data_IF_591152507081
#
_entry.id   IF_591152507081
#
_cell.length_a   1.000
_cell.length_b   1.000
_cell.length_c   1.000
_cell.angle_alpha   90.00
_cell.angle_beta   90.00
_cell.angle_gamma   90.00
#
_symmetry.space_group_name_H-M   'P 1'
#
loop_
_entity.id
_entity.type
_entity.pdbx_description
1 polymer ?
#
# COMPACT_ATOMS: atom_id res chain seq x y z
N UNK A 1 -15.03 -27.28 -2.28
CA UNK A 1 -14.11 -25.99 -2.14
C UNK A 1 -12.98 -26.46 -1.77
N UNK A 2 -12.28 -26.45 -2.92
CA UNK A 2 -11.27 -26.92 -2.48
C UNK A 2 -10.53 -25.35 -1.37
N UNK A 3 -10.31 -25.14 -0.69
CA UNK A 3 -9.26 -24.15 -0.04
C UNK A 3 -7.88 -23.68 -0.83
N UNK A 4 -7.74 -22.45 -1.60
CA UNK A 4 -6.34 -22.55 -2.59
C UNK A 4 -5.51 -22.83 -1.22
N UNK A 5 -4.75 -23.70 -1.63
CA UNK A 5 -3.59 -23.96 -0.88
C UNK A 5 -2.28 -22.54 -1.23
N UNK A 6 -2.54 -21.53 0.09
CA UNK A 6 -1.84 -20.48 0.08
C UNK A 6 -0.24 -20.63 -0.69
N UNK A 7 0.39 -20.43 -1.48
CA UNK A 7 1.65 -20.84 -1.58
C UNK A 7 2.41 -20.12 -1.11
N UNK A 8 2.74 -19.96 -0.20
CA UNK A 8 3.79 -19.22 0.94
C UNK A 8 5.16 -19.83 1.22
N UNK A 9 6.17 -19.23 0.63
CA UNK A 9 7.33 -19.75 1.09
C UNK A 9 8.08 -20.22 2.27
N UNK A 10 8.39 -21.09 2.98
CA UNK A 10 8.95 -21.29 3.85
C UNK A 10 9.50 -20.75 4.85
N UNK A 11 10.37 -19.83 3.82
CA UNK A 11 11.78 -18.93 4.69
C UNK A 11 10.91 -17.65 4.34
N UNK A 12 9.50 -17.28 4.32
CA UNK A 12 8.88 -15.79 4.18
C UNK A 12 9.72 -14.92 5.05
N UNK A 13 9.39 -14.92 6.55
CA UNK A 13 10.09 -14.34 7.50
C UNK A 13 11.24 -13.81 7.43
N UNK A 14 12.25 -14.70 7.26
CA UNK A 14 13.72 -14.81 7.08
C UNK A 14 14.19 -13.73 5.66
N UNK A 15 12.88 -14.15 4.44
CA UNK A 15 13.21 -13.12 3.42
C UNK A 15 12.97 -11.62 3.33
N UNK A 16 12.06 -11.26 4.22
CA UNK A 16 11.69 -10.00 4.52
C UNK A 16 12.33 -9.49 5.41
N UNK A 17 12.51 -9.96 7.11
CA UNK A 17 13.69 -9.78 7.83
C UNK A 17 15.28 -8.94 6.97
N UNK A 18 15.77 -9.79 6.41
CA UNK A 18 16.92 -9.94 5.41
C UNK A 18 17.13 -8.40 4.72
N UNK A 19 15.42 -8.10 3.89
CA UNK A 19 14.97 -6.67 3.35
C UNK A 19 14.96 -5.96 3.74
N UNK A 20 14.55 -5.68 4.94
CA UNK A 20 14.65 -4.12 6.15
C UNK A 20 15.95 -4.30 6.51
N UNK A 21 16.77 -5.42 6.90
CA UNK A 21 18.16 -5.12 7.28
C UNK A 21 18.71 -4.26 6.08
N UNK A 22 18.79 -4.68 5.22
CA UNK A 22 19.17 -4.18 4.30
C UNK A 22 18.80 -2.62 3.76
N UNK A 23 17.47 -2.30 4.04
CA UNK A 23 16.85 -1.57 4.19
C UNK A 23 17.84 0.04 4.83
N UNK A 24 17.18 -0.87 6.20
CA UNK A 24 18.10 0.02 7.30
C UNK A 24 19.84 0.00 7.18
N UNK A 25 20.36 -0.46 6.95
CA UNK A 25 22.25 -0.18 6.34
C UNK A 25 22.09 1.56 5.27
N UNK A 26 20.98 1.82 4.65
CA UNK A 26 20.83 3.16 3.94
C UNK A 26 20.08 3.94 5.09
N UNK A 27 20.30 5.20 5.43
CA UNK A 27 20.10 6.28 5.88
C UNK A 27 18.87 6.83 4.95
N UNK A 28 17.65 7.39 6.09
CA UNK A 28 16.87 7.99 5.25
C UNK A 28 16.84 9.16 4.30
N UNK A 29 17.93 9.91 4.65
CA UNK A 29 18.23 11.33 3.90
C UNK A 29 16.89 12.28 4.19
N UNK A 30 16.10 12.61 4.68
CA UNK A 30 14.93 12.99 3.87
C UNK A 30 15.66 14.71 3.89
N UNK A 31 14.69 14.69 2.60
CA UNK A 31 14.92 16.01 2.20
C UNK A 31 13.57 16.87 2.03
N UNK A 32 13.18 17.82 2.47
CA UNK A 32 11.79 17.98 2.50
C UNK A 32 11.70 20.09 2.22
N UNK A 33 10.60 20.34 1.25
CA UNK A 33 10.84 21.03 0.66
C UNK A 33 9.31 22.10 0.84
N UNK A 34 9.12 23.12 0.94
CA UNK A 34 7.97 23.54 0.74
C UNK A 34 7.04 23.65 -0.47
N UNK A 35 5.81 23.21 -0.62
CA UNK A 35 5.54 23.48 -1.95
C UNK A 35 4.21 24.57 -1.69
N UNK A 36 4.60 26.06 -2.01
CA UNK A 36 3.59 27.35 -1.47
C UNK A 36 2.39 27.45 -2.60
N UNK A 37 2.77 26.49 -3.92
CA UNK A 37 1.06 26.45 -4.50
C UNK A 37 -0.09 26.03 -4.34
N UNK A 38 0.74 24.86 -3.08
CA UNK A 38 -0.43 23.70 -2.47
C UNK A 38 -0.73 24.23 -0.93
N UNK A 39 -0.39 25.17 -0.45
CA UNK A 39 -0.46 25.81 0.96
C UNK A 39 -1.49 26.25 1.29
N UNK A 40 -2.56 25.98 2.03
CA UNK A 40 -4.03 26.49 2.08
C UNK A 40 -3.87 27.36 3.97
N UNK A 41 -4.76 28.08 4.28
CA UNK A 41 -4.89 28.61 5.28
C UNK A 41 -5.01 27.45 6.92
N UNK A 42 -5.36 26.26 6.23
CA UNK A 42 -5.45 25.11 7.39
C UNK A 42 -4.94 24.22 7.04
N UNK A 43 -3.48 24.31 6.55
CA UNK A 43 -2.69 23.70 5.69
C UNK A 43 -1.29 23.47 5.11
N UNK A 44 -0.11 23.45 5.41
CA UNK A 44 0.83 23.29 4.98
C UNK A 44 1.38 22.04 3.80
N UNK A 45 1.96 22.51 2.61
CA UNK A 45 2.09 21.33 1.59
C UNK A 45 3.62 21.08 1.96
N UNK A 46 4.21 19.98 1.44
CA UNK A 46 5.87 19.56 1.24
C UNK A 46 5.76 18.67 -0.20
N UNK A 47 6.78 18.78 -0.43
CA UNK A 47 8.01 17.65 -1.51
C UNK A 47 8.82 17.11 -0.06
N UNK A 48 8.51 15.49 -0.23
CA UNK A 48 9.55 15.20 0.61
C UNK A 48 10.18 13.89 -0.38
N UNK A 49 11.69 13.67 -0.28
CA UNK A 49 12.37 12.93 -0.39
C UNK A 49 13.40 12.34 0.40
N UNK A 50 13.23 10.59 -0.09
CA UNK A 50 13.51 9.71 1.23
C UNK A 50 14.50 8.84 -0.38
N UNK A 51 15.96 8.50 0.83
CA UNK A 51 16.07 7.38 0.13
C UNK A 51 15.88 5.89 0.46
N UNK A 52 15.47 5.11 -0.14
CA UNK A 52 14.68 3.80 -0.12
C UNK A 52 15.68 2.68 -0.50
N UNK A 53 15.61 1.55 -0.42
CA UNK A 53 16.60 0.09 -0.57
C UNK A 53 17.39 0.40 -1.56
N UNK A 54 18.61 -0.22 -1.68
CA UNK A 54 19.48 0.46 -3.12
C UNK A 54 19.74 1.74 -2.83
N UNK A 55 19.83 2.68 -1.77
CA UNK A 55 20.04 3.92 -2.08
C UNK A 55 19.08 4.92 -3.32
N UNK A 56 17.99 4.04 -3.72
CA UNK A 56 17.04 4.59 -4.13
C UNK A 56 16.12 5.92 -3.54
N UNK A 57 15.79 6.81 -4.64
CA UNK A 57 15.45 8.33 -4.58
C UNK A 57 14.12 8.29 -4.89
N UNK A 58 13.45 8.39 -3.53
CA UNK A 58 11.78 8.10 -3.43
C UNK A 58 11.49 9.65 -3.33
N UNK A 59 10.15 10.04 -3.89
CA UNK A 59 9.48 11.07 -3.39
C UNK A 59 7.86 11.09 -3.54
N UNK A 60 7.43 11.92 -2.49
CA UNK A 60 6.59 12.07 -2.14
C UNK A 60 5.88 13.19 -1.23
N UNK A 61 5.01 13.47 -1.25
CA UNK A 61 3.72 14.96 -0.94
C UNK A 61 3.42 14.61 0.81
N UNK A 62 4.00 15.61 1.23
CA UNK A 62 3.49 15.64 2.77
C UNK A 62 2.07 17.02 3.42
N UNK A 63 1.62 16.95 3.98
CA UNK A 63 0.63 17.83 4.01
C UNK A 63 0.34 17.93 5.97
N UNK A 64 0.58 19.23 6.36
CA UNK A 64 0.76 19.00 7.46
C UNK A 64 -0.68 19.91 8.28
N UNK A 65 -1.59 19.80 8.63
CA UNK A 65 -2.58 20.79 9.13
C UNK A 65 -1.68 21.84 9.91
N UNK A 66 -2.58 23.11 9.71
CA UNK A 66 -2.29 23.94 10.79
C UNK A 66 -3.21 24.19 12.36
N UNK A 67 -2.33 24.74 13.18
CA UNK A 67 -2.80 24.44 14.59
C UNK A 67 -1.99 23.10 15.49
N UNK A 68 -2.01 23.70 16.60
CA UNK A 68 -1.63 22.66 17.74
C UNK A 68 -1.57 21.20 17.28
N UNK A 69 -0.67 20.52 17.75
CA UNK A 69 -0.74 19.12 17.35
C UNK A 69 -0.47 18.26 18.35
N UNK A 70 -0.09 16.66 18.97
CA UNK A 70 -0.09 15.91 17.57
C UNK A 70 -1.41 16.01 16.73
N UNK A 71 -1.60 15.41 15.41
CA UNK A 71 -2.41 15.19 14.72
C UNK A 71 -2.25 13.52 14.54
N UNK A 72 -3.71 13.16 14.14
CA UNK A 72 -3.81 11.91 13.79
C UNK A 72 -2.77 11.60 12.31
N UNK A 73 -2.85 10.78 11.59
CA UNK A 73 -2.10 10.70 10.09
C UNK A 73 -2.45 9.69 9.34
N UNK A 74 -2.46 9.89 7.64
CA UNK A 74 -2.68 8.82 6.92
C UNK A 74 -1.78 9.04 6.49
N UNK A 75 -1.22 7.72 5.79
CA UNK A 75 -0.22 7.23 5.20
C UNK A 75 -0.74 6.77 3.70
N UNK A 76 -0.39 7.32 3.03
CA UNK A 76 -0.83 6.68 1.37
C UNK A 76 0.50 5.83 1.00
N UNK A 77 0.40 4.21 0.90
CA UNK A 77 1.28 3.34 0.73
C UNK A 77 1.58 3.34 -0.81
N UNK A 78 2.86 3.30 -1.40
CA UNK A 78 2.82 3.26 -2.71
C UNK A 78 1.83 2.45 -4.01
N UNK A 79 0.98 2.90 -4.67
CA UNK A 79 0.38 1.94 -5.66
C UNK A 79 0.85 1.67 -6.97
N UNK A 80 -0.01 0.64 -7.95
CA UNK A 80 0.34 0.63 -9.23
C UNK A 80 0.07 1.52 -9.77
N UNK A 81 0.36 2.61 -10.01
CA UNK A 81 -0.66 3.84 -10.99
C UNK A 81 0.84 4.79 -11.55
N UNK A 82 0.85 5.28 -12.91
CA UNK A 82 1.52 6.31 -13.53
C UNK A 82 2.40 7.68 -12.73
N UNK A 83 0.82 7.92 -11.73
CA UNK A 83 1.42 9.27 -11.13
C UNK A 83 1.11 9.28 -9.84
N UNK A 84 2.07 9.33 -8.79
CA UNK A 84 1.59 10.09 -7.74
C UNK A 84 0.50 10.88 -7.51
N UNK A 85 -0.45 10.56 -7.07
CA UNK A 85 -1.67 11.84 -6.48
C UNK A 85 -1.17 12.63 -5.29
N UNK A 86 -1.37 13.86 -4.84
CA UNK A 86 -0.58 14.45 -3.54
C UNK A 86 -1.66 14.09 -2.64
N UNK A 87 -3.15 13.85 -2.85
CA UNK A 87 -3.96 13.21 -1.95
C UNK A 87 -5.42 13.53 -2.72
N UNK A 88 -6.02 12.01 -2.52
CA UNK A 88 -7.60 11.78 -3.23
C UNK A 88 -8.15 13.25 -3.58
N UNK A 89 -8.71 13.28 -4.65
CA UNK A 89 -9.50 14.51 -4.94
C UNK A 89 -11.02 14.80 -4.33
N UNK A 90 -11.73 15.00 -4.33
CA UNK A 90 -12.73 15.49 -3.54
C UNK A 90 -13.01 15.35 -2.06
N UNK A 91 -12.61 15.19 -1.27
CA UNK A 91 -12.05 15.25 0.48
C UNK A 91 -11.05 15.83 0.67
N UNK A 92 -9.95 15.96 -0.63
CA UNK A 92 -8.61 16.69 -0.09
C UNK A 92 -8.38 17.73 1.50
N UNK A 93 -9.59 18.92 0.75
CA UNK A 93 -9.55 19.58 2.03
C UNK A 93 -9.67 19.38 3.46
N UNK A 94 -11.03 18.94 3.43
CA UNK A 94 -11.02 18.08 4.70
C UNK A 94 -10.23 17.55 5.46
N UNK A 95 -9.31 16.19 5.01
CA UNK A 95 -8.69 15.42 5.29
C UNK A 95 -7.09 16.23 5.80
N UNK A 96 -6.89 17.21 5.30
CA UNK A 96 -5.51 18.08 5.27
C UNK A 96 -5.80 19.03 6.20
N UNK A 97 -7.22 19.25 6.87
CA UNK A 97 -7.56 19.74 8.02
C UNK A 97 -7.58 19.56 8.96
N UNK A 98 -7.39 17.95 9.08
CA UNK A 98 -7.55 17.22 10.24
C UNK A 98 -6.45 16.28 10.25
N UNK A 99 -5.41 15.50 9.19
CA UNK A 99 -4.85 14.82 9.44
C UNK A 99 -3.62 14.72 9.06
N UNK A 100 -2.36 14.89 9.56
CA UNK A 100 -1.15 14.91 8.60
C UNK A 100 -1.02 14.07 7.50
N UNK A 101 -0.89 14.38 6.42
CA UNK A 101 -1.51 13.40 4.77
C UNK A 101 -0.34 12.90 4.43
N UNK A 102 0.49 12.11 4.46
CA UNK A 102 2.15 11.26 3.55
C UNK A 102 1.44 10.33 2.51
N UNK A 103 2.13 10.85 1.19
CA UNK A 103 1.45 10.03 0.28
C UNK A 103 2.81 9.73 -0.34
N UNK A 104 3.04 8.47 -0.52
CA UNK A 104 4.60 8.05 -0.94
C UNK A 104 4.82 7.59 -2.85
N UNK A 105 5.40 7.85 -3.44
CA UNK A 105 5.67 7.10 -4.93
C UNK A 105 6.32 6.26 -4.83
N UNK A 106 5.92 5.31 -5.66
CA UNK A 106 6.48 4.41 -6.31
C UNK A 106 7.67 4.07 -6.73
N UNK A 107 8.57 3.39 -7.12
CA UNK A 107 9.89 2.92 -7.78
C UNK A 107 8.98 2.98 -9.30
N UNK A 108 9.95 3.62 -9.92
CA UNK A 108 8.99 3.87 -11.57
C UNK A 108 8.29 5.01 -11.68
N UNK A 109 7.42 5.80 -10.84
CA UNK A 109 6.75 6.44 -11.26
C UNK A 109 6.97 8.18 -11.06
N UNK A 110 6.58 9.28 -11.99
CA UNK A 110 7.18 9.88 -12.06
C UNK A 110 7.72 10.73 -10.46
N UNK A 111 9.11 11.51 -10.93
CA UNK A 111 9.58 12.31 -9.81
C UNK A 111 10.68 10.87 -8.73
N UNK A 112 9.97 9.80 -8.55
CA UNK A 112 10.77 8.52 -8.47
C UNK A 112 11.39 7.29 -9.35
N UNK A 113 11.34 7.96 -10.87
CA UNK A 113 12.02 7.29 -11.75
C UNK A 113 13.46 7.14 -12.35
N UNK A 114 14.25 7.11 -11.07
CA UNK A 114 15.37 7.35 -11.07
C UNK A 114 16.11 6.64 -10.27
N UNK A 115 16.83 5.43 -10.70
CA UNK A 115 17.45 5.18 -11.76
C UNK A 115 16.59 4.23 -12.77
N UNK A 116 15.36 3.36 -11.78
CA UNK A 116 14.37 3.04 -13.11
C UNK A 116 12.82 3.97 -12.72
N UNK A 117 12.69 3.69 -14.26
CA UNK A 117 11.32 4.42 -14.78
C UNK A 117 10.32 3.33 -15.50
N UNK A 118 9.43 2.95 -14.96
CA UNK A 118 8.27 1.73 -15.16
C UNK A 118 7.66 1.65 -16.73
N UNK A 119 8.07 1.02 -17.37
CA UNK A 119 7.56 0.44 -18.88
C UNK A 119 5.92 0.25 -18.81
N UNK A 120 5.35 0.42 -20.21
CA UNK A 120 4.10 -0.40 -20.48
C UNK A 120 4.27 -1.39 -21.27
N UNK A 121 3.38 -2.40 -21.08
CA UNK A 121 2.19 -2.24 -20.50
C UNK A 121 2.42 -2.28 -18.41
N UNK A 122 3.36 -2.42 -18.24
CA UNK A 122 3.81 -2.11 -16.68
C UNK A 122 5.04 -3.11 -16.18
N UNK A 123 5.46 -2.95 -14.87
CA UNK A 123 5.98 -3.15 -14.23
C UNK A 123 6.04 -4.61 -13.25
N UNK A 124 5.01 -5.39 -13.43
CA UNK A 124 4.74 -6.54 -12.76
C UNK A 124 5.47 -7.70 -12.58
N UNK A 125 6.49 -7.76 -14.07
CA UNK A 125 6.94 -8.72 -14.52
C UNK A 125 8.57 -8.27 -14.16
N UNK A 126 9.05 -7.43 -13.99
CA UNK A 126 9.99 -6.77 -14.10
C UNK A 126 11.26 -7.66 -12.66
N UNK A 127 11.87 -8.70 -13.17
CA UNK A 127 12.42 -9.11 -12.54
C UNK A 127 12.13 -10.68 -12.16
N UNK A 128 10.73 -10.88 -12.09
CA UNK A 128 9.90 -12.03 -11.27
C UNK A 128 10.36 -12.74 -11.50
N UNK A 129 11.36 -13.14 -11.76
CA UNK A 129 11.75 -14.94 -11.97
C UNK A 129 13.55 -14.88 -11.15
N UNK A 130 13.14 -14.04 -10.09
CA UNK A 130 14.56 -13.65 -8.99
C UNK A 130 14.05 -12.57 -7.90
N UNK A 131 13.48 -13.45 -6.83
CA UNK A 131 12.78 -12.69 -5.89
C UNK A 131 14.11 -11.72 -4.73
N UNK A 132 15.04 -11.47 -5.34
CA UNK A 132 16.13 -10.65 -4.79
C UNK A 132 15.91 -9.75 -5.62
N UNK A 133 15.76 -9.45 -6.73
CA UNK A 133 16.01 -8.64 -8.15
C UNK A 133 14.56 -7.82 -8.24
N UNK A 134 13.86 -8.72 -8.21
CA UNK A 134 12.16 -8.43 -7.92
C UNK A 134 11.27 -7.03 -7.47
N UNK A 135 11.04 -6.30 -8.60
CA UNK A 135 10.97 -5.11 -8.99
C UNK A 135 10.27 -4.67 -7.30
N UNK A 136 9.04 -5.45 -6.84
CA UNK A 136 8.19 -5.40 -5.89
C UNK A 136 9.12 -5.37 -4.53
N UNK A 137 9.84 -5.67 -4.04
CA UNK A 137 10.73 -6.31 -3.44
C UNK A 137 10.93 -4.92 -2.44
N UNK A 138 11.49 -3.79 -3.96
CA UNK A 138 12.09 -2.63 -3.55
C UNK A 138 10.72 -2.04 -2.88
N UNK A 139 9.53 -1.98 -3.71
CA UNK A 139 8.63 -1.08 -3.35
C UNK A 139 7.76 -1.26 -1.85
N UNK A 140 7.98 -2.62 -1.43
CA UNK A 140 7.02 -2.94 -0.69
C UNK A 140 8.15 -2.38 0.80
N UNK A 141 9.62 -2.83 0.94
CA UNK A 141 10.62 -2.19 1.40
C UNK A 141 10.47 -0.59 1.72
N UNK A 142 10.43 0.11 0.24
CA UNK A 142 10.15 1.25 0.35
C UNK A 142 9.38 2.35 0.88
N UNK A 143 7.69 1.16 1.03
CA UNK A 143 6.69 1.75 1.65
C UNK A 143 6.88 1.84 3.52
N UNK A 144 7.45 0.54 3.70
CA UNK A 144 8.14 0.72 4.88
C UNK A 144 8.95 1.94 5.45
N UNK A 145 9.88 2.23 4.06
CA UNK A 145 10.78 3.61 4.83
C UNK A 145 9.53 4.94 4.65
N UNK A 146 8.75 4.80 4.03
CA UNK A 146 7.75 6.00 4.09
C UNK A 146 7.18 6.12 5.30
N UNK A 147 6.57 5.36 5.77
CA UNK A 147 6.31 5.27 6.99
C UNK A 147 6.80 5.13 8.61
N UNK A 148 8.06 4.70 8.71
CA UNK A 148 9.09 4.65 9.24
C UNK A 148 9.69 6.61 9.76
N UNK A 149 9.61 7.22 8.24
CA UNK A 149 10.06 8.71 8.19
C UNK A 149 8.47 9.33 8.86
N UNK A 150 7.26 8.92 8.18
CA UNK A 150 6.34 9.93 8.73
C UNK A 150 6.12 9.86 10.40
N UNK A 151 6.53 8.65 11.15
CA UNK A 151 6.51 8.15 12.46
C UNK A 151 7.32 9.03 13.41
N UNK A 152 8.43 9.81 12.56
CA UNK A 152 9.68 10.37 12.91
C UNK A 152 9.08 11.87 12.73
N UNK A 153 7.88 12.18 12.43
CA UNK A 153 7.32 13.41 12.44
C UNK A 153 6.29 13.63 13.43
N UNK A 154 7.54 14.98 14.77
CA UNK A 154 6.48 15.41 15.65
C UNK A 154 4.96 15.95 15.77
N UNK A 155 4.72 15.96 14.30
CA UNK A 155 3.12 16.61 13.97
C UNK A 155 2.47 15.24 14.23
N UNK A 156 2.75 14.13 14.48
CA UNK A 156 1.92 12.86 13.88
C UNK A 156 1.76 12.26 15.78
N UNK A 157 0.53 12.13 16.01
CA UNK A 157 -0.26 11.22 16.50
C UNK A 157 0.14 9.56 16.19
N UNK A 158 1.50 9.13 16.60
CA UNK A 158 1.51 7.73 16.54
C UNK A 158 0.57 6.72 17.25
N UNK A 159 -0.64 7.06 17.80
CA UNK A 159 -1.37 6.61 18.00
C UNK A 159 -2.97 6.13 17.31
N UNK A 160 -2.81 7.25 16.84
CA UNK A 160 -4.14 7.17 15.38
C UNK A 160 -3.06 7.69 14.09
N UNK A 161 -2.47 6.12 13.64
CA UNK A 161 -1.94 6.28 11.93
C UNK A 161 -2.64 4.88 11.05
N UNK A 162 -3.16 5.44 9.81
CA UNK A 162 -3.98 4.69 9.42
C UNK A 162 -3.16 4.90 7.51
N UNK A 163 -2.26 3.30 7.57
CA UNK A 163 -1.80 2.90 6.16
C UNK A 163 -2.94 2.77 5.09
N UNK A 164 -3.29 3.26 4.11
CA UNK A 164 -4.25 3.06 3.36
C UNK A 164 -3.51 2.68 1.54
N UNK A 165 -3.92 1.65 1.04
CA UNK A 165 -3.96 1.01 -0.49
C UNK A 165 -4.25 -0.09 -0.42
N UNK A 166 -3.81 -0.56 -1.57
CA UNK A 166 -3.84 -2.09 -1.92
C UNK A 166 -2.81 -3.06 -0.91
N UNK A 167 -2.80 -3.76 -1.91
CA UNK A 167 -1.37 -5.16 -1.23
C UNK A 167 -0.16 -4.63 -0.49
N UNK A 168 0.20 -3.48 -1.10
CA UNK A 168 1.19 -2.89 -0.40
C UNK A 168 0.86 -1.96 1.19
N UNK A 169 0.02 -1.50 1.21
CA UNK A 169 -0.33 -1.18 2.82
C UNK A 169 -0.69 -2.06 3.68
N UNK A 170 -1.21 -3.05 3.10
CA UNK A 170 -1.19 -4.37 4.17
C UNK A 170 0.26 -5.02 4.54
N UNK A 171 0.98 -5.14 3.53
CA UNK A 171 2.41 -5.63 3.58
C UNK A 171 2.88 -4.40 4.55
N UNK A 172 3.06 -3.98 4.10
CA UNK A 172 3.99 -2.53 4.94
C UNK A 172 3.65 -2.22 6.45
N UNK A 173 2.03 -2.94 6.94
CA UNK A 173 1.99 -2.97 8.26
C UNK A 173 2.45 -4.37 8.92
N UNK A 174 2.44 -5.21 7.99
CA UNK A 174 2.93 -6.96 8.61
C UNK A 174 4.71 -6.56 8.78
N UNK A 175 4.98 -5.54 8.08
CA UNK A 175 6.37 -5.62 8.03
C UNK A 175 7.34 -4.26 9.45
N UNK A 176 5.83 -3.28 9.79
CA UNK A 176 6.78 -2.69 10.18
C UNK A 176 5.30 -1.90 11.38
N UNK A 177 5.07 -2.53 12.65
CA UNK A 177 4.11 -2.23 13.52
C UNK A 177 3.78 -0.90 13.96
N UNK A 178 3.94 0.44 12.94
CA UNK A 178 3.40 1.54 13.02
C UNK A 178 2.05 2.12 12.57
N UNK A 179 1.76 1.22 11.91
CA UNK A 179 0.38 1.99 11.69
C UNK A 179 -0.85 0.98 12.57
N UNK A 180 -1.58 2.15 13.16
CA UNK A 180 -2.26 1.14 14.15
C UNK A 180 -3.98 0.94 13.28
N UNK A 181 -4.13 1.34 12.09
CA UNK A 181 -5.04 1.15 11.28
C UNK A 181 -4.40 0.95 10.26
N UNK A 182 -5.26 -0.01 9.06
CA UNK A 182 -5.06 -0.34 7.57
C UNK A 182 -6.59 -0.61 6.96
N UNK A 183 -6.31 0.36 5.94
CA UNK A 183 -7.60 0.03 4.64
C UNK A 183 -6.57 -0.34 3.87
N UNK A 184 -6.94 -1.96 3.46
CA UNK A 184 -6.75 -2.50 2.38
C UNK A 184 -7.74 -2.70 1.17
N UNK A 185 -7.10 -2.76 -0.09
CA UNK A 185 -8.36 -3.36 -1.52
C UNK A 185 -7.21 -4.08 -2.01
N UNK A 186 -7.19 -5.61 -1.31
CA UNK A 186 -6.48 -6.80 -2.33
C UNK A 186 -6.49 -6.55 -3.34
N UNK A 187 -5.36 -6.52 -4.62
CA UNK A 187 -5.56 -6.57 -5.81
C UNK A 187 -4.76 -7.69 -6.48
N UNK A 188 -3.29 -7.75 -6.20
CA UNK A 188 -2.61 -8.96 -7.06
C UNK A 188 -2.29 -9.66 -6.20
N UNK A 189 -1.90 -9.07 -5.10
CA UNK A 189 -0.62 -10.32 -4.23
C UNK A 189 -1.52 -11.77 -3.70
N UNK A 190 -2.67 -11.92 -3.96
CA UNK A 190 -3.66 -13.39 -3.01
C UNK A 190 -3.28 -14.30 -4.30
N UNK A 191 -2.61 -15.11 -4.24
CA UNK A 191 -2.79 -16.53 -5.27
C UNK A 191 -2.74 -15.72 -6.69
N UNK A 192 -1.81 -15.25 -6.90
CA UNK A 192 -1.27 -14.75 -7.53
C UNK A 192 -1.34 -15.41 -8.56
N UNK A 193 -0.75 -16.39 -9.02
CA UNK A 193 -0.22 -17.29 -10.32
C UNK A 193 -1.57 -18.07 -10.58
N UNK A 194 -2.11 -18.52 -9.32
CA UNK A 194 -3.39 -19.20 -9.81
C UNK A 194 -4.45 -18.59 -10.40
N UNK A 195 -4.31 -16.85 -9.65
CA UNK A 195 -5.15 -16.35 -10.66
C UNK A 195 -5.08 -15.39 -12.06
N UNK A 196 -4.03 -15.17 -11.92
CA UNK A 196 -3.57 -15.03 -13.36
C UNK A 196 -4.14 -15.88 -14.62
N UNK A 197 -3.71 -17.31 -14.44
CA UNK A 197 -3.79 -18.18 -15.06
C UNK A 197 -5.56 -18.42 -15.27
N UNK A 198 -6.72 -17.61 -14.91
CA UNK A 198 -8.12 -17.28 -14.68
C UNK A 198 -8.00 -16.21 -15.40
N UNK A 199 -7.71 -15.19 -15.39
CA UNK A 199 -8.24 -13.97 -16.42
C UNK A 199 -7.12 -13.39 -17.63
N UNK A 200 -7.49 -12.58 -18.26
CA UNK A 200 -7.24 -12.24 -19.22
C UNK A 200 -6.71 -9.95 -18.79
N UNK A 201 -7.21 -10.12 -17.51
CA UNK A 201 -7.25 -8.60 -17.25
C UNK A 201 -5.75 -8.21 -16.39
N UNK A 202 -5.42 -6.99 -17.55
CA UNK A 202 -4.26 -6.34 -16.41
C UNK A 202 -4.48 -6.27 -15.57
N UNK A 203 -3.22 -5.80 -14.60
CA UNK A 203 -1.97 -6.25 -14.61
C UNK A 203 -1.93 -7.54 -14.64
N UNK A 204 -2.55 -8.57 -14.14
CA UNK A 204 -2.50 -9.72 -13.65
C UNK A 204 -1.92 -10.48 -15.26
N UNK A 205 -2.46 -10.34 -16.58
CA UNK A 205 -2.15 -10.59 -17.74
C UNK A 205 -0.99 -10.61 -18.09
N UNK A 206 0.19 -9.52 -17.44
CA UNK A 206 1.33 -9.24 -17.59
C UNK A 206 2.21 -10.80 -16.94
N UNK A 207 1.74 -11.44 -16.03
CA UNK A 207 1.93 -12.66 -15.68
C UNK A 207 2.22 -13.58 -17.04
N UNK A 208 1.20 -13.80 -17.46
CA UNK A 208 0.43 -14.98 -18.46
C UNK A 208 1.14 -14.53 -19.94
N UNK A 209 1.52 -13.28 -20.37
CA UNK A 209 2.55 -12.98 -21.04
C UNK A 209 4.12 -12.79 -21.23
N UNK A 210 4.46 -12.94 -19.55
CA UNK A 210 5.78 -13.12 -19.48
C UNK A 210 6.03 -14.60 -19.33
N UNK A 211 5.03 -15.48 -19.28
CA UNK A 211 5.10 -16.74 -19.31
C UNK A 211 4.98 -17.81 -20.31
N UNK A 212 4.43 -17.05 -21.01
CA UNK A 212 3.84 -17.17 -22.55
C UNK A 212 5.66 -17.45 -23.36
N UNK A 213 6.15 -16.25 -22.95
CA UNK A 213 7.37 -16.14 -23.52
C UNK A 213 8.42 -16.78 -22.63
N UNK A 214 8.64 -17.20 -21.73
CA UNK A 214 9.71 -17.54 -21.06
C UNK A 214 8.77 -18.82 -19.83
N UNK A 215 8.27 -20.28 -20.58
CA UNK A 215 7.79 -21.26 -19.96
C UNK A 215 8.69 -21.81 -19.01
N UNK A 216 9.99 -22.04 -19.03
CA UNK A 216 10.79 -22.54 -18.30
C UNK A 216 11.27 -21.42 -16.94
N UNK A 217 10.45 -20.25 -16.89
CA UNK A 217 10.40 -19.32 -15.95
C UNK A 217 9.80 -19.60 -14.70
N UNK A 218 8.87 -20.57 -15.21
CA UNK A 218 7.31 -20.41 -14.20
C UNK A 218 7.86 -21.26 -12.77
N UNK A 219 8.29 -21.97 -12.19
CA UNK A 219 9.41 -22.03 -11.05
C UNK A 219 9.85 -21.48 -9.75
N UNK A 220 10.35 -20.31 -11.19
CA UNK A 220 11.08 -19.31 -10.39
C UNK A 220 10.10 -18.70 -10.08
N UNK A 221 9.29 -17.97 -11.17
CA UNK A 221 8.05 -16.91 -10.86
C UNK A 221 7.04 -17.46 -10.02
N UNK A 222 7.14 -18.82 -9.32
CA UNK A 222 5.74 -19.04 -8.70
C UNK A 222 6.63 -19.23 -7.25
N UNK A 223 8.20 -19.54 -7.29
CA UNK A 223 8.49 -18.88 -5.98
C UNK A 223 8.75 -17.28 -5.51
N UNK A 224 9.19 -16.52 -6.79
CA UNK A 224 9.17 -15.28 -6.22
C UNK A 224 7.79 -15.09 -5.90
N UNK A 225 6.83 -15.31 -6.02
CA UNK A 225 5.56 -14.86 -6.00
C UNK A 225 4.77 -15.16 -4.41
N UNK A 226 5.20 -16.31 -4.25
CA UNK A 226 5.14 -17.26 -2.74
C UNK A 226 5.84 -15.90 -1.68
N UNK A 227 6.67 -15.16 -1.96
CA UNK A 227 7.18 -14.23 -0.90
C UNK A 227 6.65 -12.85 -0.79
N UNK A 228 5.24 -12.40 -1.56
CA UNK A 228 4.56 -11.70 -1.65
C UNK A 228 3.01 -12.01 -1.82
N UNK A 229 2.53 -13.42 -1.55
CA UNK A 229 0.80 -13.37 -1.03
C UNK A 229 0.91 -12.71 -0.10
N UNK A 230 -0.02 -11.77 0.15
CA UNK A 230 -1.28 -11.42 1.80
C UNK A 230 -1.28 -12.85 2.61
N UNK A 231 -1.00 -13.73 2.19
CA UNK A 231 -1.35 -14.88 3.09
C UNK A 231 -0.26 -14.91 4.28
N UNK A 232 0.95 -14.27 3.70
CA UNK A 232 2.33 -14.67 4.21
C UNK A 232 2.48 -13.33 5.07
N UNK A 233 2.01 -12.41 4.68
CA UNK A 233 2.11 -11.06 5.98
C UNK A 233 0.43 -11.04 6.83
N UNK A 234 -0.37 -11.30 6.60
CA UNK A 234 -1.91 -11.35 7.28
C UNK A 234 -1.15 -11.72 8.97
N UNK A 235 -0.22 -12.79 9.42
CA UNK A 235 0.17 -13.20 10.28
C UNK A 235 0.71 -12.26 11.23
N UNK A 236 1.28 -11.20 10.64
CA UNK A 236 2.25 -10.16 11.10
C UNK A 236 1.56 -9.18 11.53
N UNK A 237 0.30 -9.02 10.79
CA UNK A 237 -0.35 -7.62 11.08
C UNK A 237 -1.60 -7.28 12.29
N UNK A 238 -1.19 -6.70 13.45
CA UNK A 238 -1.54 -6.25 14.15
C UNK A 238 -2.29 -5.44 14.38
N UNK A 239 -2.49 -4.40 13.08
CA UNK A 239 -3.67 -3.21 13.34
C UNK A 239 -4.97 -3.41 12.77
N UNK A 240 -5.84 -2.58 13.30
CA UNK A 240 -6.99 -2.52 12.89
C UNK A 240 -7.23 -2.30 11.56
N UNK A 241 -8.08 -3.41 11.07
CA UNK A 241 -7.96 -3.54 9.27
C UNK A 241 -9.54 -3.62 8.43
N UNK A 242 -9.89 -2.74 7.86
CA UNK A 242 -10.61 -2.75 6.90
C UNK A 242 -10.18 -3.55 5.82
N UNK A 243 -10.72 -4.56 5.23
CA UNK A 243 -10.56 -5.20 3.67
C UNK A 243 -11.58 -4.84 3.40
N UNK A 244 -11.18 -4.06 2.23
CA UNK A 244 -12.23 -4.00 0.63
C UNK A 244 -12.10 -4.93 -0.24
N UNK A 245 -12.88 -5.98 -0.28
CA UNK A 245 -12.98 -6.98 -1.15
C UNK A 245 -13.95 -6.51 -2.15
N UNK A 246 -13.33 -7.90 -3.48
CA UNK A 246 -13.74 -7.37 -4.13
C UNK A 246 -15.77 -7.51 -4.43
N UNK A 247 -16.44 -7.10 -5.39
CA UNK A 247 -17.83 -7.81 -5.34
C UNK A 247 -18.30 -9.10 -5.12
N UNK A 248 -19.06 -9.54 -4.43
CA UNK A 248 -19.85 -10.75 -4.27
C UNK A 248 -19.45 -11.91 -5.67
N UNK A 249 -19.08 -13.03 -5.07
CA UNK A 249 -18.85 -13.64 -6.07
C UNK A 249 -17.55 -13.97 -7.21
N UNK A 250 -16.79 -13.05 -7.03
CA UNK A 250 -15.82 -12.25 -7.67
C UNK A 250 -14.35 -13.01 -6.88
N UNK A 251 -13.06 -13.67 -7.19
CA UNK A 251 -12.17 -13.94 -7.03
C UNK A 251 -11.79 -13.42 -5.38
N UNK A 252 -11.76 -12.09 -5.40
CA UNK A 252 -11.27 -11.70 -3.78
C UNK A 252 -12.73 -11.09 -3.37
N UNK A 253 -13.73 -11.41 -3.04
CA UNK A 253 -15.25 -11.50 -2.19
C UNK A 253 -14.71 -11.90 -1.09
N UNK A 254 -15.41 -11.68 0.42
CA UNK A 254 -15.40 -11.55 1.36
C UNK A 254 -15.06 -13.23 1.53
N UNK A 255 -15.41 -14.37 0.84
CA UNK A 255 -15.22 -15.58 0.78
C UNK A 255 -13.85 -15.62 0.28
N UNK A 256 -13.39 -14.98 -0.70
CA UNK A 256 -12.03 -15.41 -1.29
C UNK A 256 -10.72 -15.27 -0.74
N UNK A 257 -10.84 -14.02 0.36
CA UNK A 257 -10.15 -13.05 1.14
C UNK A 257 -10.09 -13.81 2.76
N UNK A 258 -11.21 -14.84 3.04
CA UNK A 258 -11.45 -14.96 4.26
C UNK A 258 -10.23 -15.79 5.31
N UNK A 259 -9.77 -16.29 4.35
CA UNK A 259 -7.97 -17.16 4.70
C UNK A 259 -6.98 -16.08 4.74
N UNK A 260 -6.91 -14.96 4.67
CA UNK A 260 -6.08 -13.96 4.85
C UNK A 260 -6.67 -12.98 5.88
N UNK A 261 -8.25 -12.81 5.96
CA UNK A 261 -8.84 -11.94 6.84
C UNK A 261 -8.68 -12.49 8.37
N UNK A 262 -8.95 -13.93 8.30
CA UNK A 262 -8.83 -15.01 9.40
C UNK A 262 -7.21 -14.87 10.21
N UNK A 263 -6.54 -14.79 9.31
CA UNK A 263 -5.13 -14.53 9.85
C UNK A 263 -4.37 -13.57 10.57
N UNK A 264 -5.43 -12.43 10.44
CA UNK A 264 -4.74 -11.22 10.88
C UNK A 264 -4.88 -11.02 12.47
N UNK A 265 -3.84 -10.74 13.06
CA UNK A 265 -4.19 -10.70 14.66
C UNK A 265 -4.95 -9.25 15.16
N UNK A 266 -5.25 -8.34 14.27
CA UNK A 266 -5.57 -7.17 14.18
C UNK A 266 -7.13 -7.38 14.12
N UNK A 267 -8.50 -6.50 14.90
CA UNK A 267 -9.48 -6.60 14.65
C UNK A 267 -9.51 -6.41 13.36
N UNK A 268 -10.75 -7.50 12.17
CA UNK A 268 -11.09 -7.09 10.33
C UNK A 268 -12.00 -6.56 10.41
N UNK A 269 -12.45 -5.46 9.98
CA UNK A 269 -13.73 -5.63 9.08
C UNK A 269 -13.91 -5.93 7.74
N UNK A 270 -14.45 -6.69 7.18
CA UNK A 270 -14.54 -6.76 5.43
C UNK A 270 -16.10 -6.76 4.95
N UNK A 271 -15.59 -5.57 3.89
CA UNK A 271 -16.51 -4.59 2.88
C UNK A 271 -16.50 -5.56 1.36
N UNK A 272 -17.44 -6.02 0.53
CA UNK A 272 -17.89 -6.22 -0.29
C UNK A 272 -18.08 -5.14 -0.81
N UNK A 273 -16.77 -4.94 -1.74
CA UNK A 273 -17.45 -4.04 -2.96
C UNK A 273 -18.81 -3.75 -3.77
N UNK A 274 -19.35 -2.74 -3.94
CA UNK A 274 -20.56 -2.69 -4.53
C UNK A 274 -20.34 -1.97 -6.13
N UNK A 275 -18.69 -2.24 -6.60
CA UNK A 275 -18.16 -1.62 -7.90
C UNK A 275 -19.14 0.10 -8.11
N UNK A 276 -18.32 0.68 -7.13
CA UNK A 276 -19.16 1.81 -6.92
C UNK A 276 -18.22 2.80 -6.24
N UNK A 277 -17.76 3.71 -6.63
CA UNK A 277 -16.47 4.55 -5.96
C UNK A 277 -17.60 5.49 -5.06
N UNK A 278 -18.56 5.86 -5.42
CA UNK A 278 -18.90 6.13 -4.32
C UNK A 278 -19.54 5.86 -3.19
N UNK A 279 -20.23 4.37 -3.19
CA UNK A 279 -20.64 3.62 -1.67
C UNK A 279 -19.05 3.26 -1.50
N UNK A 280 -18.25 2.64 -1.66
CA UNK A 280 -16.86 2.30 -1.23
C UNK A 280 -16.00 3.10 -0.21
N UNK A 281 -16.39 4.24 -1.48
CA UNK A 281 -15.84 5.84 -0.57
C UNK A 281 -16.72 6.23 0.72
N UNK A 282 -17.21 6.07 0.65
CA UNK A 282 -18.39 6.45 1.63
C UNK A 282 -18.22 5.66 2.63
N UNK A 283 -18.02 4.51 2.68
CA UNK A 283 -17.93 3.31 3.45
C UNK A 283 -16.87 3.45 4.31
N UNK A 284 -15.44 3.78 3.40
CA UNK A 284 -13.93 3.98 4.16
C UNK A 284 -14.04 4.65 4.89
N UNK A 285 -14.52 6.27 4.48
CA UNK A 285 -14.37 7.13 5.10
C UNK A 285 -15.39 7.02 6.63
N UNK A 286 -16.83 6.79 6.76
CA UNK A 286 -17.25 6.80 7.71
C UNK A 286 -16.40 5.32 8.71
N UNK A 287 -16.22 4.70 8.08
CA UNK A 287 -15.04 3.78 8.56
C UNK A 287 -13.76 4.51 9.90
N UNK A 288 -13.15 5.19 9.27
CA UNK A 288 -11.93 5.92 9.48
C UNK A 288 -13.11 6.92 10.43
N UNK A 289 -13.67 7.72 10.04
CA UNK A 289 -14.04 8.28 11.19
C UNK A 289 -14.38 7.84 12.58
N UNK A 290 -14.94 6.74 12.21
CA UNK A 290 -15.67 5.73 13.89
C UNK A 290 -14.09 5.54 14.40
N UNK A 291 -13.30 4.76 14.05
CA UNK A 291 -12.19 4.23 14.06
C UNK A 291 -11.36 5.30 15.17
N UNK A 292 -11.17 6.91 14.51
CA UNK A 292 -10.49 7.85 15.00
C UNK A 292 -11.28 8.57 16.16
N UNK A 293 -12.86 8.51 16.37
CA UNK A 293 -13.81 8.47 17.59
C UNK A 293 -14.39 10.07 16.83
N UNK A 294 -14.25 10.41 15.32
CA UNK A 294 -14.99 10.96 14.77
C UNK A 294 -16.69 11.53 14.43
N UNK A 295 -17.53 12.19 14.49
CA UNK A 295 -18.73 11.95 14.44
C UNK A 295 -19.44 12.30 13.18
N UNK A 296 -18.39 12.58 12.32
CA UNK A 296 -18.49 12.63 10.81
C UNK A 296 -17.67 12.52 9.99
N UNK A 297 -17.65 12.03 8.76
CA UNK A 297 -16.59 11.00 7.81
C UNK A 297 -16.67 12.31 6.65
N UNK A 298 -15.45 12.65 6.36
CA UNK A 298 -15.15 13.91 5.36
C UNK A 298 -15.31 12.74 3.81
N UNK A 299 -16.42 13.55 3.74
CA UNK A 299 -17.12 13.25 2.16
C UNK A 299 -17.04 14.61 1.28
N UNK A 300 -16.60 13.83 0.11
CA UNK A 300 -16.72 15.02 -0.84
C UNK A 300 -17.85 15.55 -0.84
N UNK A 301 -18.19 17.41 -1.27
CA UNK A 301 -19.23 17.83 -1.20
C UNK A 301 -20.04 17.57 -2.13
N UNK A 302 -20.23 16.43 -2.94
CA UNK A 302 -21.35 15.99 -4.23
C UNK A 302 -21.90 14.28 -3.74
N UNK A 303 -21.19 14.18 -2.54
CA UNK A 303 -21.67 12.67 -2.04
C UNK A 303 -22.31 12.94 -0.64
N UNK A 304 -22.49 14.17 -0.16
CA UNK A 304 -23.34 14.48 1.00
C UNK A 304 -25.34 14.72 0.33
#
# INVERSE_FOLDING_TARGET
MDTAIMNIANDFGQYWERTLEELAGYPAAPEVELLPMRCTEFATMYTVRLTGIGSYRLFGYLSIPSGEGPHPAIYYAPKYMSVLEPIPQGSANGLRSRFVVFSLGSRGQRLSDKPYSAGFPGMLTDDIDDAQGYIFRGVAADSVRGLEYLLTRPEVDAGRVVAIGNDIALATAALHNGATHVICQPGVFVNTLARAAQTGDYPLEEINDYLNLHPQRRDAVSKTLSYFDLGGFAPDVSSRTLLMAGTPGSALDADGLSAISDSIQGEVSVYESQSSSYRDGVHQEEWLAQEFGYAEAILPEHWR
#
